data_IF_201178018213
#
_entry.id   IF_201178018213
#
_cell.length_a   1.000
_cell.length_b   1.000
_cell.length_c   1.000
_cell.angle_alpha   90.00
_cell.angle_beta   90.00
_cell.angle_gamma   90.00
#
_symmetry.space_group_name_H-M   'P 1'
#
loop_
_entity.id
_entity.type
_entity.pdbx_description
1 polymer ?
#
# COMPACT_ATOMS: atom_id res chain seq x y z
N UNK A 1 -7.00 23.39 6.73
CA UNK A 1 -6.23 22.67 5.95
C UNK A 1 -7.06 21.14 5.70
N UNK A 2 -7.72 21.07 4.37
CA UNK A 2 -8.20 19.90 4.13
C UNK A 2 -7.36 19.26 4.83
N UNK A 3 -7.10 18.18 5.94
CA UNK A 3 -6.49 17.08 6.41
C UNK A 3 -6.43 16.18 5.37
N UNK A 4 -5.20 16.33 4.53
CA UNK A 4 -5.19 15.15 3.62
C UNK A 4 -3.95 13.49 4.18
N UNK A 5 -4.84 13.29 5.23
CA UNK A 5 -4.70 11.51 5.66
C UNK A 5 -4.24 11.01 4.26
N UNK A 6 -3.06 11.08 4.08
CA UNK A 6 -2.58 10.08 2.99
C UNK A 6 -2.24 8.32 3.26
N UNK A 7 -2.33 8.43 4.65
CA UNK A 7 -1.71 7.29 5.64
C UNK A 7 -3.42 6.37 5.69
N UNK A 8 -4.40 7.12 5.92
CA UNK A 8 -5.36 6.20 6.18
C UNK A 8 -6.13 6.67 4.89
N UNK A 9 -5.93 6.75 3.65
CA UNK A 9 -6.31 6.40 2.33
C UNK A 9 -5.53 5.09 2.14
N UNK A 10 -4.26 5.02 2.45
CA UNK A 10 -3.14 4.11 1.65
C UNK A 10 -3.58 2.86 2.68
N UNK A 11 -4.09 3.08 3.78
CA UNK A 11 -4.66 1.70 4.91
C UNK A 11 -5.70 1.47 4.32
N UNK A 12 -6.86 2.22 3.62
CA UNK A 12 -8.09 1.69 3.53
C UNK A 12 -7.78 0.99 2.29
N UNK A 13 -7.60 1.46 1.10
CA UNK A 13 -7.01 0.88 -0.21
C UNK A 13 -6.56 -0.80 0.18
N UNK A 14 -5.01 -0.45 0.79
CA UNK A 14 -4.21 -2.05 0.74
C UNK A 14 -4.93 -2.81 2.06
N UNK A 15 -6.25 -2.44 2.68
CA UNK A 15 -7.11 -3.77 3.39
C UNK A 15 -8.10 -4.02 2.30
N UNK A 16 -8.27 -2.89 1.29
CA UNK A 16 -9.38 -4.09 0.34
C UNK A 16 -8.24 -4.98 -0.34
N UNK A 17 -7.14 -4.62 -0.54
CA UNK A 17 -6.33 -5.60 -1.53
C UNK A 17 -6.41 -6.77 -1.05
N UNK A 18 -5.37 -6.76 0.66
CA UNK A 18 -5.38 -7.83 1.03
C UNK A 18 -6.72 -8.83 1.75
N UNK A 19 -8.19 -8.04 1.57
CA UNK A 19 -9.19 -9.03 1.17
C UNK A 19 -9.04 -9.81 0.23
N UNK A 20 -9.01 -9.13 -1.15
CA UNK A 20 -8.95 -9.95 -2.80
C UNK A 20 -7.96 -10.62 -2.48
N UNK A 21 -6.61 -10.22 -1.83
CA UNK A 21 -5.77 -11.51 -1.93
C UNK A 21 -5.92 -12.73 -1.03
N UNK A 22 -6.83 -12.64 0.13
CA UNK A 22 -6.63 -13.88 1.15
C UNK A 22 -8.11 -14.35 0.27
N UNK A 23 -9.09 -13.81 -0.37
CA UNK A 23 -10.21 -14.29 -1.49
C UNK A 23 -9.77 -14.77 -2.33
N UNK A 24 -8.54 -14.94 -3.02
CA UNK A 24 -7.29 -15.78 -4.02
C UNK A 24 -8.19 -14.94 -5.18
N UNK A 25 -8.42 -13.67 -5.51
CA UNK A 25 -8.87 -12.66 -6.49
C UNK A 25 -7.52 -11.69 -6.73
N UNK A 26 -6.48 -12.28 -7.41
CA UNK A 26 -5.18 -11.91 -6.92
C UNK A 26 -5.19 -10.66 -7.87
N UNK A 27 -5.68 -11.02 -9.35
CA UNK A 27 -5.66 -9.92 -10.31
C UNK A 27 -6.54 -8.59 -9.49
N UNK A 28 -7.58 -8.58 -8.71
CA UNK A 28 -8.28 -7.45 -8.10
C UNK A 28 -7.17 -7.20 -7.05
N UNK A 29 -6.75 -7.82 -6.65
CA UNK A 29 -5.29 -7.71 -5.27
C UNK A 29 -3.98 -6.66 -5.78
N UNK A 30 -3.90 -7.34 -7.15
CA UNK A 30 -2.67 -6.50 -7.58
C UNK A 30 -3.16 -5.29 -7.67
N UNK A 31 -4.50 -4.98 -8.39
CA UNK A 31 -5.07 -3.79 -9.22
C UNK A 31 -4.87 -2.56 -7.94
N UNK A 32 -5.31 -3.63 -6.32
CA UNK A 32 -5.41 -2.42 -5.46
C UNK A 32 -3.91 -2.15 -4.45
N UNK A 33 -3.09 -2.96 -4.93
CA UNK A 33 -1.63 -2.62 -4.12
C UNK A 33 -1.12 -1.24 -4.71
N UNK A 34 -1.02 -1.30 -5.69
CA UNK A 34 -0.20 0.07 -6.40
C UNK A 34 -0.79 1.40 -6.44
N UNK A 35 -2.62 1.57 -5.94
CA UNK A 35 -2.73 2.74 -5.22
C UNK A 35 -2.61 2.64 -4.02
N UNK A 36 -2.75 2.16 -3.16
CA UNK A 36 -2.47 1.99 -1.70
C UNK A 36 -0.82 2.15 -1.59
N UNK A 37 0.22 2.00 -2.49
CA UNK A 37 1.33 2.24 -2.50
C UNK A 37 2.10 3.85 -2.79
N UNK A 38 1.45 4.38 -3.67
CA UNK A 38 1.17 5.60 -3.97
C UNK A 38 1.02 6.79 -2.91
N UNK A 39 -0.55 6.47 -1.83
CA UNK A 39 -0.72 7.19 -0.92
C UNK A 39 0.37 6.87 0.35
N UNK A 40 0.93 5.89 0.18
CA UNK A 40 1.74 5.76 1.40
C UNK A 40 3.53 6.71 1.13
N UNK A 41 3.65 6.22 -0.38
CA UNK A 41 4.69 7.40 -0.84
C UNK A 41 4.57 8.84 -0.83
N UNK A 42 3.49 9.44 -0.76
CA UNK A 42 2.93 11.01 -0.24
C UNK A 42 2.86 11.06 0.63
N UNK A 43 2.73 9.95 2.34
CA UNK A 43 2.58 10.13 3.42
C UNK A 43 4.36 10.37 3.20
N UNK A 44 5.19 9.25 2.63
CA UNK A 44 6.13 9.95 3.13
C UNK A 44 7.30 11.14 2.81
N UNK A 45 6.72 10.97 1.79
CA UNK A 45 6.79 12.84 0.81
C UNK A 45 7.23 13.69 2.03
N UNK A 46 5.70 13.81 2.63
CA UNK A 46 5.23 14.95 3.30
C UNK A 46 5.28 14.60 5.01
N UNK A 47 5.93 13.24 5.51
CA UNK A 47 6.37 12.61 6.76
C UNK A 47 7.39 13.60 7.68
N UNK A 48 7.39 14.46 8.94
CA UNK A 48 8.37 14.64 9.26
C UNK A 48 8.91 13.67 10.56
N UNK A 49 8.80 13.22 11.06
CA UNK A 49 8.63 12.30 12.23
C UNK A 49 9.59 10.68 11.40
N UNK A 50 10.75 11.06 12.10
CA UNK A 50 11.87 9.98 11.33
C UNK A 50 11.33 8.26 12.22
N UNK A 51 10.57 8.48 12.90
CA UNK A 51 10.33 7.13 13.64
C UNK A 51 8.88 6.39 12.47
N UNK A 52 8.20 7.49 11.96
CA UNK A 52 7.00 7.47 11.16
C UNK A 52 7.37 6.81 9.91
N UNK A 53 8.37 7.39 9.40
CA UNK A 53 9.04 7.28 7.99
C UNK A 53 9.57 5.81 8.00
N UNK A 54 10.33 5.73 9.11
CA UNK A 54 10.61 4.45 9.02
C UNK A 54 9.43 2.99 8.88
N UNK A 55 8.33 3.19 9.59
CA UNK A 55 7.21 2.53 9.45
C UNK A 55 6.78 2.57 8.16
N UNK A 56 6.36 3.68 7.49
CA UNK A 56 5.88 4.00 5.88
C UNK A 56 6.64 3.46 5.26
N UNK A 57 7.40 3.25 5.33
CA UNK A 57 8.98 2.51 4.29
C UNK A 57 8.80 0.95 4.36
N UNK A 58 8.83 0.21 5.82
CA UNK A 58 8.88 -0.67 6.29
C UNK A 58 7.57 -1.58 5.45
N UNK A 59 6.29 -0.45 5.77
CA UNK A 59 5.17 -0.90 4.67
C UNK A 59 4.64 -1.25 3.47
N UNK A 60 5.62 0.37 2.83
CA UNK A 60 5.82 0.09 1.66
C UNK A 60 7.11 -1.05 0.69
N UNK A 61 7.70 -1.47 1.72
CA UNK A 61 8.57 -2.53 1.45
C UNK A 61 7.44 -4.04 1.23
N UNK A 62 7.19 -4.32 2.02
CA UNK A 62 6.30 -5.36 2.47
C UNK A 62 4.71 -5.21 1.46
N UNK A 63 4.05 -4.34 1.02
CA UNK A 63 3.30 -4.06 0.18
C UNK A 63 3.89 -4.38 -1.15
N UNK A 64 4.91 -4.22 -1.64
CA UNK A 64 5.71 -3.79 -2.55
C UNK A 64 5.83 -4.98 -3.26
N UNK A 65 7.03 -5.87 -2.21
CA UNK A 65 6.88 -7.13 -2.71
C UNK A 65 5.65 -8.39 -2.42
N UNK A 66 4.96 -8.11 -2.06
CA UNK A 66 3.66 -8.87 -2.05
C UNK A 66 2.93 -8.44 -3.35
N UNK A 67 2.56 -7.28 -4.30
CA UNK A 67 2.47 -6.86 -5.52
C UNK A 67 3.57 -7.58 -6.49
N UNK A 68 4.54 -7.55 -6.51
CA UNK A 68 5.29 -8.32 -7.14
C UNK A 68 4.93 -9.67 -7.31
N UNK A 69 5.57 -10.27 -5.99
CA UNK A 69 4.74 -11.94 -5.70
C UNK A 69 3.59 -12.11 -6.85
N UNK A 70 2.18 -11.32 -6.39
CA UNK A 70 1.41 -11.53 -7.28
C UNK A 70 1.30 -10.89 -8.58
N UNK A 71 1.82 -10.30 -9.32
CA UNK A 71 2.48 -9.90 -10.59
C UNK A 71 3.10 -11.19 -11.17
N UNK A 72 3.86 -11.73 -10.45
CA UNK A 72 4.77 -13.00 -11.07
C UNK A 72 3.84 -14.55 -11.10
N UNK A 73 2.89 -14.32 -10.18
CA UNK A 73 1.65 -15.44 -10.26
C UNK A 73 0.52 -15.36 -11.41
N UNK A 74 0.14 -13.72 -12.00
CA UNK A 74 -0.38 -13.88 -13.09
C UNK A 74 -0.24 -13.82 -14.29
N UNK A 75 1.31 -13.58 -14.98
CA UNK A 75 2.35 -14.22 -16.10
C UNK A 75 1.93 -15.49 -16.40
#
# INVERSE_FOLDING_TARGET
MPNTDFVGKGITIVKKAIEEDTAGNYEAAYRQYYPALEYFMLALKWEKNPKVKESIRAKISEYMERAEKLKTHLE
#
